data_IF_143935278690
#
_entry.id   IF_143935278690
#
_cell.length_a   1.000
_cell.length_b   1.000
_cell.length_c   1.000
_cell.angle_alpha   90.00
_cell.angle_beta   90.00
_cell.angle_gamma   90.00
#
_symmetry.space_group_name_H-M   'P 1'
#
loop_
_entity.id
_entity.type
_entity.pdbx_description
1 polymer ?
#
# COMPACT_ATOMS: atom_id res chain seq x y z
N UNK A 1 -0.01 -18.72 6.79
CA UNK A 1 0.49 -18.04 8.29
C UNK A 1 -0.45 -17.67 9.13
N UNK A 2 -0.25 -17.66 10.50
CA UNK A 2 -1.09 -17.78 11.72
C UNK A 2 -0.85 -16.41 12.08
N UNK A 3 -1.83 -15.80 12.25
CA UNK A 3 -1.71 -14.33 13.32
C UNK A 3 -1.72 -14.63 14.59
N UNK A 4 -0.50 -13.17 15.26
CA UNK A 4 -0.34 -13.91 16.60
C UNK A 4 -0.99 -12.53 17.33
N UNK A 5 -1.97 -12.96 18.26
CA UNK A 5 -2.35 -11.91 19.03
C UNK A 5 -1.42 -10.94 20.20
N UNK A 6 -0.46 -11.13 20.43
CA UNK A 6 1.02 -10.66 20.36
C UNK A 6 1.67 -10.38 19.83
N UNK A 7 1.72 -9.17 18.89
CA UNK A 7 2.85 -9.32 18.42
C UNK A 7 4.73 -9.59 18.30
N UNK A 8 4.71 -10.29 17.13
CA UNK A 8 6.09 -11.07 17.68
C UNK A 8 7.34 -10.03 18.17
N UNK A 9 8.34 -10.12 18.86
CA UNK A 9 9.52 -9.35 19.17
C UNK A 9 10.37 -9.51 17.85
N UNK A 10 10.71 -8.17 17.07
CA UNK A 10 11.10 -8.25 16.35
C UNK A 10 12.56 -9.09 16.30
N UNK A 11 12.56 -9.84 15.10
CA UNK A 11 13.80 -10.87 14.66
C UNK A 11 14.65 -9.81 14.75
N UNK A 12 15.80 -10.73 15.77
CA UNK A 12 17.08 -9.82 15.79
C UNK A 12 17.18 -9.45 14.55
N UNK A 13 19.05 -7.95 14.53
CA UNK A 13 18.89 -7.29 13.64
C UNK A 13 19.66 -8.07 12.26
N UNK A 14 18.99 -8.23 10.91
CA UNK A 14 18.84 -8.79 10.00
C UNK A 14 19.83 -8.18 9.41
N UNK A 15 21.08 -9.81 8.87
CA UNK A 15 22.29 -9.06 8.40
C UNK A 15 22.01 -8.30 7.24
N UNK A 16 20.46 -8.09 6.33
CA UNK A 16 20.40 -7.28 5.44
C UNK A 16 20.19 -5.97 5.93
N UNK A 17 19.23 -5.89 7.05
CA UNK A 17 19.24 -4.15 7.59
C UNK A 17 21.00 -3.75 8.24
N UNK A 18 21.72 -4.38 8.45
CA UNK A 18 23.21 -4.08 8.66
C UNK A 18 23.86 -3.23 6.83
N UNK A 19 23.44 -3.54 5.99
CA UNK A 19 23.85 -2.60 4.59
C UNK A 19 22.99 -1.37 4.42
N UNK A 20 21.49 -1.97 4.51
CA UNK A 20 20.41 -1.17 4.77
C UNK A 20 20.50 0.32 5.25
N UNK A 21 21.07 1.52 4.89
CA UNK A 21 21.26 2.66 5.53
C UNK A 21 22.12 3.12 5.99
N UNK A 22 23.71 2.29 5.93
CA UNK A 22 25.03 2.16 6.20
C UNK A 22 25.82 2.37 5.01
N UNK A 23 25.24 2.05 3.69
CA UNK A 23 26.11 1.75 2.59
C UNK A 23 25.56 3.19 1.45
N UNK A 24 26.82 3.67 0.89
CA UNK A 24 26.47 4.69 -0.41
C UNK A 24 25.48 4.00 -1.63
N UNK A 25 24.66 4.60 -2.15
CA UNK A 25 24.13 4.13 -3.46
C UNK A 25 24.96 3.77 -4.15
N UNK A 26 25.18 2.41 -3.97
CA UNK A 26 25.99 1.82 -5.06
C UNK A 26 25.67 0.96 -5.87
N UNK A 27 26.75 0.07 -6.25
CA UNK A 27 26.61 -1.26 -7.10
C UNK A 27 25.36 -2.35 -6.79
N UNK A 28 25.35 -2.27 -6.01
CA UNK A 28 24.13 -3.58 -4.83
C UNK A 28 23.00 -2.85 -5.18
N UNK A 29 22.98 -1.99 -4.94
CA UNK A 29 21.63 -0.64 -5.08
C UNK A 29 21.29 -0.87 -6.60
N UNK A 30 21.73 -0.46 -7.40
CA UNK A 30 21.96 -0.53 -8.80
C UNK A 30 21.47 -1.64 -9.33
N UNK A 31 21.96 -3.16 -9.12
CA UNK A 31 21.78 -4.04 -9.81
C UNK A 31 19.93 -4.50 -8.73
N UNK A 32 19.92 -4.27 -7.84
CA UNK A 32 18.61 -4.57 -6.50
C UNK A 32 17.41 -3.64 -7.70
N UNK A 33 17.86 -2.80 -8.21
CA UNK A 33 16.86 -1.77 -9.19
C UNK A 33 16.74 -2.52 -10.30
N UNK A 34 18.11 -3.02 -11.11
CA UNK A 34 17.79 -3.64 -12.51
C UNK A 34 17.09 -4.98 -12.62
N UNK A 35 16.30 -5.25 -11.37
CA UNK A 35 15.59 -6.79 -11.17
C UNK A 35 15.07 -6.65 -12.18
N UNK A 36 14.33 -7.61 -12.83
CA UNK A 36 13.57 -8.00 -13.34
C UNK A 36 12.73 -8.98 -12.73
N UNK A 37 11.34 -9.19 -12.52
CA UNK A 37 10.81 -10.27 -11.18
C UNK A 37 9.02 -10.89 -12.16
N UNK A 38 9.69 -12.15 -12.21
CA UNK A 38 8.36 -12.65 -12.47
C UNK A 38 7.52 -13.67 -11.25
N UNK A 39 6.53 -13.91 -11.30
CA UNK A 39 5.90 -14.85 -10.11
C UNK A 39 4.84 -15.14 -10.97
N UNK A 40 4.32 -16.64 -11.62
CA UNK A 40 3.08 -16.89 -11.87
C UNK A 40 1.91 -17.11 -10.84
N UNK A 41 2.49 -17.04 -9.71
CA UNK A 41 1.55 -17.68 -8.78
C UNK A 41 1.78 -16.86 -7.35
N UNK A 42 1.61 -16.29 -5.96
CA UNK A 42 1.41 -15.80 -5.32
C UNK A 42 -0.04 -16.24 -4.55
N UNK A 43 0.30 -17.33 -3.10
CA UNK A 43 -1.15 -17.43 -2.48
C UNK A 43 -0.67 -17.27 -1.37
N UNK A 44 -1.40 -16.58 -0.40
CA UNK A 44 -1.39 -16.33 0.84
C UNK A 44 -2.59 -16.51 1.87
N UNK A 45 -2.43 -17.58 2.68
CA UNK A 45 -3.40 -18.02 3.53
C UNK A 45 -3.08 -17.24 4.94
N UNK A 46 -3.99 -16.53 5.38
CA UNK A 46 -3.74 -16.22 7.26
C UNK A 46 -5.62 -16.48 8.10
N UNK A 47 -5.02 -16.98 9.23
CA UNK A 47 -5.67 -17.93 9.79
C UNK A 47 -5.36 -17.19 11.23
N UNK A 48 -6.25 -16.68 11.86
CA UNK A 48 -6.86 -15.79 12.73
C UNK A 48 -7.78 -16.48 13.52
N UNK A 49 -7.97 -16.51 14.83
CA UNK A 49 -8.91 -16.99 15.86
C UNK A 49 -10.31 -16.23 15.46
N UNK A 50 -10.66 -14.37 14.61
CA UNK A 50 -11.08 -13.84 14.56
C UNK A 50 -11.62 -14.05 12.97
N UNK A 51 -11.18 -14.54 12.14
CA UNK A 51 -11.20 -14.74 10.74
C UNK A 51 -9.79 -15.77 10.07
N UNK A 52 -10.88 -15.93 8.77
CA UNK A 52 -9.28 -17.09 7.52
C UNK A 52 -9.53 -15.97 6.50
N UNK A 53 -8.44 -15.64 6.18
CA UNK A 53 -8.27 -14.53 4.61
C UNK A 53 -7.47 -15.59 3.61
N UNK A 54 -7.52 -15.20 2.54
CA UNK A 54 -6.90 -15.86 1.55
C UNK A 54 -6.76 -14.64 0.49
N UNK A 55 -5.45 -14.67 -0.18
CA UNK A 55 -4.81 -13.48 -0.99
C UNK A 55 -4.32 -14.14 -2.13
N UNK A 56 -4.88 -14.01 -3.32
CA UNK A 56 -3.70 -14.82 -4.38
C UNK A 56 -4.33 -13.81 -5.49
N UNK A 57 -3.04 -13.87 -6.22
CA UNK A 57 -2.54 -13.16 -6.94
C UNK A 57 -1.41 -13.53 -8.64
N UNK A 58 -2.14 -13.78 -9.37
CA UNK A 58 -1.67 -14.62 -10.43
C UNK A 58 -0.60 -13.45 -11.76
N UNK A 59 -0.05 -14.45 -12.22
CA UNK A 59 1.03 -13.49 -13.39
C UNK A 59 1.40 -12.22 -13.02
N UNK A 60 2.12 -12.10 -11.28
CA UNK A 60 2.73 -11.21 -10.83
C UNK A 60 4.46 -10.68 -11.72
N UNK A 61 4.21 -9.33 -12.19
CA UNK A 61 5.98 -9.23 -12.94
C UNK A 61 5.79 -7.76 -12.08
N UNK A 62 7.62 -7.33 -12.19
CA UNK A 62 7.91 -6.26 -11.42
C UNK A 62 9.29 -5.67 -12.11
N UNK A 63 9.25 -4.93 -12.46
CA UNK A 63 10.11 -4.00 -13.45
C UNK A 63 10.34 -2.64 -13.13
N UNK A 64 11.86 -2.45 -13.60
CA UNK A 64 11.65 -0.58 -13.94
C UNK A 64 11.92 -0.40 -14.99
N UNK A 65 11.11 0.83 -14.82
CA UNK A 65 10.48 1.78 -15.77
C UNK A 65 11.36 3.65 -16.10
N UNK A 66 11.18 4.10 -17.22
CA UNK A 66 11.40 5.04 -16.96
C UNK A 66 10.39 6.30 -16.90
N UNK A 67 11.27 7.67 -16.04
CA UNK A 67 10.30 8.67 -15.54
C UNK A 67 8.52 8.69 -16.76
N UNK A 68 8.52 8.65 -17.50
CA UNK A 68 7.03 8.02 -18.92
C UNK A 68 6.59 6.81 -18.50
N UNK A 69 6.86 6.18 -17.21
CA UNK A 69 6.29 4.76 -17.53
C UNK A 69 6.31 3.43 -18.61
N UNK A 70 7.63 3.75 -18.74
CA UNK A 70 7.93 2.65 -20.15
C UNK A 70 8.97 2.42 -19.60
N UNK A 71 9.03 0.77 -20.17
CA UNK A 71 10.69 0.02 -20.27
C UNK A 71 11.55 0.30 -21.21
N UNK A 72 12.79 0.42 -20.60
CA UNK A 72 13.78 1.23 -21.39
C UNK A 72 14.97 0.33 -20.83
N UNK A 73 16.36 1.50 -21.17
CA UNK A 73 17.04 0.86 -20.57
C UNK A 73 17.86 1.38 -19.45
N UNK A 74 18.16 0.52 -18.23
CA UNK A 74 18.41 0.63 -17.08
C UNK A 74 19.10 1.91 -16.58
N UNK A 75 19.62 2.81 -17.34
CA UNK A 75 20.27 3.65 -16.91
C UNK A 75 19.56 5.00 -17.01
N UNK A 76 18.45 4.95 -17.53
CA UNK A 76 17.16 5.85 -17.87
C UNK A 76 16.06 5.56 -16.83
N UNK A 77 16.19 4.44 -16.28
CA UNK A 77 15.11 4.33 -14.88
C UNK A 77 15.42 5.26 -13.48
N UNK A 78 16.49 5.94 -13.73
CA UNK A 78 16.98 6.53 -12.36
C UNK A 78 17.21 7.90 -12.96
N UNK A 79 17.20 8.82 -12.19
CA UNK A 79 17.45 10.25 -12.09
C UNK A 79 17.98 10.90 -10.95
N UNK A 80 19.64 10.64 -10.95
CA UNK A 80 20.43 11.20 -10.45
C UNK A 80 20.96 12.63 -10.19
N UNK A 81 20.56 13.19 -9.09
CA UNK A 81 20.81 14.69 -8.77
C UNK A 81 22.42 14.60 -7.81
N UNK A 82 23.51 14.58 -8.07
CA UNK A 82 24.77 14.99 -7.34
C UNK A 82 24.40 16.07 -6.54
N UNK A 83 24.26 16.90 -6.93
CA UNK A 83 24.34 18.21 -6.15
C UNK A 83 23.73 18.15 -5.15
N UNK A 84 22.22 17.90 -5.13
CA UNK A 84 21.36 17.46 -4.10
C UNK A 84 21.51 16.29 -3.15
N UNK A 85 22.27 15.05 -3.57
CA UNK A 85 22.61 13.90 -3.69
C UNK A 85 21.58 12.99 -3.10
N UNK A 86 20.57 13.12 -4.28
CA UNK A 86 19.34 12.45 -4.20
C UNK A 86 19.17 11.84 -5.29
N UNK A 87 18.51 10.58 -5.69
CA UNK A 87 18.14 9.38 -6.87
C UNK A 87 16.84 9.38 -6.57
N UNK A 88 16.15 9.62 -7.91
CA UNK A 88 14.56 8.93 -8.07
C UNK A 88 14.86 7.80 -8.63
N UNK A 89 13.92 7.06 -8.88
CA UNK A 89 13.57 5.89 -9.47
C UNK A 89 11.95 5.11 -9.70
N UNK A 90 12.15 4.49 -10.64
CA UNK A 90 10.77 4.26 -10.97
C UNK A 90 10.73 2.61 -11.58
N UNK A 91 9.68 2.23 -10.61
CA UNK A 91 9.18 1.03 -10.90
C UNK A 91 7.41 0.31 -10.93
N UNK A 92 6.98 -0.39 -11.84
CA UNK A 92 6.08 -0.87 -12.59
C UNK A 92 5.68 -2.56 -11.91
N UNK A 93 4.65 -2.90 -10.98
CA UNK A 93 4.25 -4.05 -10.84
C UNK A 93 2.64 -4.41 -11.25
N UNK A 94 2.74 -4.72 -12.36
CA UNK A 94 1.94 -5.69 -12.68
C UNK A 94 1.16 -7.24 -12.31
N UNK A 95 -0.37 -7.27 -12.57
CA UNK A 95 -0.87 -9.05 -12.42
C UNK A 95 -2.09 -9.00 -13.29
N UNK A 96 -2.02 -10.29 -13.19
CA UNK A 96 -3.58 -10.51 -14.44
C UNK A 96 -4.52 -10.39 -13.54
N UNK A 97 -4.54 -11.40 -12.55
CA UNK A 97 -5.95 -11.63 -11.35
C UNK A 97 -5.02 -11.29 -9.91
N UNK A 98 -6.30 -10.65 -8.72
CA UNK A 98 -5.60 -10.14 -7.44
C UNK A 98 -7.44 -10.91 -7.27
N UNK A 99 -7.75 -12.04 -6.46
CA UNK A 99 -8.51 -12.62 -5.35
C UNK A 99 -8.06 -12.00 -4.10
N UNK A 100 -9.25 -11.31 -3.51
CA UNK A 100 -8.44 -11.16 -1.56
C UNK A 100 -9.72 -12.10 -1.17
N UNK A 101 -9.83 -13.17 -0.29
CA UNK A 101 -11.39 -13.64 0.14
C UNK A 101 -11.33 -13.51 1.75
N UNK A 102 -12.44 -13.31 2.63
CA UNK A 102 -11.89 -12.97 3.82
C UNK A 102 -13.00 -13.37 4.81
N UNK A 103 -13.04 -14.41 5.70
CA UNK A 103 -14.62 -15.23 6.51
C UNK A 103 -14.24 -14.79 7.61
N UNK A 104 -15.59 -14.61 8.72
CA UNK A 104 -15.33 -14.08 9.71
C UNK A 104 -15.91 -15.26 10.97
N UNK A 105 -14.56 -15.77 11.77
CA UNK A 105 -14.49 -17.17 12.19
C UNK A 105 -15.59 -16.80 13.71
N UNK A 106 -16.89 -16.88 13.92
CA UNK A 106 -17.23 -16.39 15.53
C UNK A 106 -16.49 -17.56 16.75
N UNK A 107 -16.29 -17.06 17.28
CA UNK A 107 -15.70 -18.25 18.62
C UNK A 107 -17.40 -17.89 19.61
N UNK A 108 -18.16 -19.40 19.15
CA UNK A 108 -18.76 -20.02 19.79
C UNK A 108 -19.57 -20.59 19.47
N UNK A 109 -19.92 -22.15 19.86
CA UNK A 109 -20.64 -23.26 19.57
C UNK A 109 -22.39 -22.56 18.54
N UNK A 110 -22.31 -23.32 17.68
CA UNK A 110 -23.13 -23.00 16.41
C UNK A 110 -22.33 -22.18 15.38
N UNK A 111 -22.15 -22.84 14.50
CA UNK A 111 -21.38 -22.11 13.16
C UNK A 111 -22.84 -21.59 12.27
N UNK A 112 -23.38 -20.34 12.08
CA UNK A 112 -23.66 -19.92 11.00
C UNK A 112 -22.65 -19.64 9.74
N UNK A 113 -22.42 -20.96 9.15
CA UNK A 113 -21.41 -20.58 7.76
C UNK A 113 -21.61 -19.95 7.14
N UNK A 114 -20.48 -18.57 7.60
CA UNK A 114 -20.45 -17.28 6.88
C UNK A 114 -19.98 -17.28 5.73
N UNK A 115 -20.59 -16.66 4.49
CA UNK A 115 -19.76 -16.65 3.16
C UNK A 115 -19.34 -15.43 2.92
N UNK A 116 -17.54 -16.18 2.38
CA UNK A 116 -16.59 -15.40 2.55
C UNK A 116 -16.67 -14.11 1.60
N UNK A 117 -16.18 -12.97 2.17
CA UNK A 117 -16.14 -11.90 1.43
C UNK A 117 -15.00 -12.27 -0.15
N UNK A 118 -15.37 -11.82 -1.33
CA UNK A 118 -14.63 -11.40 -2.25
C UNK A 118 -14.90 -10.19 -2.65
N UNK A 119 -13.33 -9.86 -3.02
CA UNK A 119 -12.71 -8.86 -3.65
C UNK A 119 -11.97 -9.45 -4.78
N UNK A 120 -12.58 -8.93 -6.43
CA UNK A 120 -11.43 -9.55 -7.41
C UNK A 120 -11.34 -8.61 -7.88
N UNK A 121 -10.01 -7.94 -8.41
CA UNK A 121 -9.75 -6.93 -10.00
C UNK A 121 -8.93 -8.11 -10.48
N UNK A 122 -9.49 -7.53 -11.87
CA UNK A 122 -8.47 -7.90 -13.11
C UNK A 122 -7.76 -7.05 -13.73
N UNK A 123 -6.62 -7.72 -14.11
CA UNK A 123 -5.66 -6.31 -14.62
C UNK A 123 -5.41 -5.32 -13.52
N UNK A 124 -4.52 -5.60 -12.91
CA UNK A 124 -3.74 -4.50 -11.94
C UNK A 124 -2.37 -3.79 -11.93
N UNK A 125 -2.40 -2.76 -12.00
CA UNK A 125 -0.81 -2.14 -11.85
C UNK A 125 -0.28 -0.91 -10.67
N UNK A 126 0.58 -1.41 -9.75
CA UNK A 126 1.29 -0.44 -9.08
C UNK A 126 2.61 0.42 -9.83
N UNK A 127 2.33 1.58 -9.79
CA UNK A 127 3.56 2.28 -9.78
C UNK A 127 4.12 3.29 -8.93
N UNK A 128 5.46 2.37 -8.63
CA UNK A 128 6.25 3.06 -7.24
C UNK A 128 7.28 3.74 -8.00
N UNK A 129 7.32 5.21 -7.23
CA UNK A 129 8.55 6.12 -7.60
C UNK A 129 8.83 6.47 -5.85
N UNK A 130 10.12 6.30 -5.98
CA UNK A 130 10.79 6.60 -4.74
C UNK A 130 12.23 7.30 -4.99
N UNK A 131 12.43 8.22 -3.75
CA UNK A 131 13.20 9.36 -3.74
C UNK A 131 14.24 8.45 -2.55
N UNK A 132 15.24 8.83 -3.08
CA UNK A 132 16.30 8.37 -1.64
C UNK A 132 17.19 9.64 -1.60
N UNK A 133 18.07 9.52 -0.81
CA UNK A 133 19.28 10.05 -0.07
C UNK A 133 20.42 9.26 -0.92
N UNK A 134 21.38 9.58 -1.60
CA UNK A 134 22.70 8.96 -2.31
C UNK A 134 23.18 8.04 -1.18
N UNK A 135 24.04 9.07 0.29
CA UNK A 135 24.50 8.93 1.21
C UNK A 135 24.35 7.55 1.81
N UNK A 136 23.15 7.76 2.39
CA UNK A 136 22.82 6.36 3.23
C UNK A 136 21.49 5.20 2.70
N UNK A 137 21.33 5.52 1.59
CA UNK A 137 20.22 5.60 1.11
C UNK A 137 18.59 4.97 1.27
N UNK A 138 18.58 6.47 2.31
CA UNK A 138 17.33 6.69 3.32
C UNK A 138 15.99 7.05 2.69
N UNK A 139 15.22 6.38 2.55
CA UNK A 139 13.96 6.71 1.63
C UNK A 139 13.57 8.23 1.84
N UNK A 140 13.37 9.39 1.06
CA UNK A 140 12.76 10.59 1.47
C UNK A 140 11.69 10.38 1.39
N UNK A 141 10.99 10.23 0.05
CA UNK A 141 9.48 10.57 -0.28
C UNK A 141 9.27 9.04 -1.29
N UNK A 142 8.19 8.44 -1.29
CA UNK A 142 7.76 7.34 -1.89
C UNK A 142 6.10 8.14 -2.69
N UNK A 143 5.92 7.65 -3.86
CA UNK A 143 4.28 8.02 -4.20
C UNK A 143 4.44 6.51 -5.16
N UNK A 144 3.49 5.59 -4.41
CA UNK A 144 2.63 4.52 -4.93
C UNK A 144 1.21 5.01 -5.69
N UNK A 145 0.94 4.72 -6.93
CA UNK A 145 -0.13 4.55 -7.33
C UNK A 145 -0.59 3.38 -8.02
N UNK A 146 -1.76 2.64 -7.35
CA UNK A 146 -2.32 1.26 -7.79
C UNK A 146 -4.06 1.99 -8.65
N UNK A 147 -3.47 1.43 -9.85
CA UNK A 147 -4.29 1.34 -11.48
C UNK A 147 -4.54 0.12 -11.21
N UNK A 148 -6.31 -0.03 -10.85
CA UNK A 148 -7.05 -0.74 -11.19
C UNK A 148 -8.38 -0.97 -12.41
N UNK A 149 -8.37 -1.72 -13.43
CA UNK A 149 -9.54 -1.68 -14.31
C UNK A 149 -10.85 -2.04 -14.05
N UNK A 150 -10.86 -3.44 -13.72
CA UNK A 150 -12.15 -3.96 -12.98
C UNK A 150 -11.95 -4.66 -11.57
N UNK A 151 -12.81 -3.66 -10.29
CA UNK A 151 -13.20 -4.24 -9.29
C UNK A 151 -14.25 -4.91 -9.03
N UNK A 152 -14.53 -6.31 -8.44
CA UNK A 152 -15.95 -6.57 -8.80
C UNK A 152 -15.94 -6.88 -7.24
N UNK A 153 -16.70 -6.40 -6.55
CA UNK A 153 -16.80 -6.70 -4.85
C UNK A 153 -18.66 -7.21 -4.49
N UNK A 154 -18.43 -8.53 -4.07
CA UNK A 154 -20.17 -8.67 -3.94
C UNK A 154 -19.89 -8.96 -2.58
N UNK A 155 -21.35 -8.60 -2.35
CA UNK A 155 -21.27 -8.68 -0.65
C UNK A 155 -22.87 -8.95 -0.37
N UNK A 156 -22.97 -9.96 0.98
CA UNK A 156 -24.87 -9.68 1.52
C UNK A 156 -24.71 -9.24 3.01
N UNK A 157 -25.54 -9.16 3.39
CA UNK A 157 -25.55 -8.34 4.50
C UNK A 157 -24.94 -8.93 5.41
N UNK A 158 -24.64 -10.15 5.91
CA UNK A 158 -24.38 -10.97 6.88
C UNK A 158 -22.61 -10.71 6.56
N UNK A 159 -22.19 -10.32 5.47
CA UNK A 159 -21.11 -10.37 4.74
C UNK A 159 -20.63 -8.86 5.49
N UNK A 160 -21.28 -7.98 5.11
CA UNK A 160 -21.11 -6.96 5.46
C UNK A 160 -20.72 -6.47 6.99
N UNK A 161 -21.70 -7.25 7.95
CA UNK A 161 -21.25 -7.66 9.71
C UNK A 161 -20.00 -7.75 9.42
N UNK A 162 -19.78 -9.06 8.95
CA UNK A 162 -18.51 -10.10 8.88
C UNK A 162 -17.19 -8.93 8.71
N UNK A 163 -17.55 -7.96 7.80
CA UNK A 163 -15.84 -6.80 7.22
C UNK A 163 -15.88 -6.35 8.23
N UNK A 164 -16.97 -5.69 9.02
CA UNK A 164 -17.10 -4.60 10.03
C UNK A 164 -16.07 -5.58 11.20
N UNK A 165 -16.82 -6.34 11.62
CA UNK A 165 -15.49 -7.38 12.43
C UNK A 165 -14.52 -7.06 12.39
N UNK A 166 -14.09 -7.94 10.70
CA UNK A 166 -12.73 -8.31 10.42
C UNK A 166 -11.97 -6.40 10.59
N UNK A 167 -12.82 -5.60 10.10
CA UNK A 167 -11.96 -4.21 10.31
C UNK A 167 -11.70 -4.14 11.82
N UNK A 168 -12.53 -4.17 12.15
CA UNK A 168 -12.07 -4.06 14.01
C UNK A 168 -11.49 -4.86 14.79
N UNK A 169 -11.60 -6.09 14.27
CA UNK A 169 -10.00 -7.18 14.95
C UNK A 169 -8.52 -6.60 13.91
N UNK A 170 -8.61 -6.72 12.64
CA UNK A 170 -7.30 -5.55 12.27
C UNK A 170 -6.37 -4.45 12.85
N UNK A 171 -7.56 -3.68 12.86
CA UNK A 171 -7.16 -2.16 13.30
C UNK A 171 -6.46 -2.30 14.54
N UNK A 172 -7.00 -3.28 15.49
CA UNK A 172 -6.67 -3.73 16.81
C UNK A 172 -5.05 -4.51 16.50
N UNK A 173 -4.98 -5.22 15.54
CA UNK A 173 -3.63 -5.96 15.58
C UNK A 173 -2.67 -4.69 14.97
N UNK A 174 -3.50 -4.29 14.24
CA UNK A 174 -2.52 -2.92 13.67
C UNK A 174 -1.83 -1.97 14.99
N UNK A 175 -2.70 -1.59 15.34
CA UNK A 175 -2.42 -0.76 17.03
C UNK A 175 -1.16 -1.58 17.67
N UNK A 176 -1.32 -2.57 18.12
CA UNK A 176 -0.82 -3.12 18.80
C UNK A 176 0.80 -3.54 18.44
N UNK A 177 0.77 -3.46 16.99
CA UNK A 177 1.98 -3.87 16.38
C UNK A 177 2.88 -2.33 16.31
N UNK A 178 1.95 -1.37 16.11
CA UNK A 178 2.44 0.52 16.19
C UNK A 178 2.87 0.70 17.34
N UNK A 179 2.07 -0.05 18.57
CA UNK A 179 2.73 -0.01 20.09
C UNK A 179 3.93 -0.15 20.77
N UNK A 180 3.75 -1.46 19.87
CA UNK A 180 5.16 -2.48 19.87
C UNK A 180 6.27 -1.97 19.31
N UNK A 181 6.17 -1.00 18.41
CA UNK A 181 7.18 -0.11 17.25
C UNK A 181 7.47 0.69 18.11
N UNK A 182 6.66 1.49 18.44
CA UNK A 182 6.98 2.77 19.47
C UNK A 182 8.18 2.59 20.50
N UNK A 183 7.29 1.23 21.53
CA UNK A 183 8.42 0.74 22.41
C UNK A 183 9.80 -0.02 22.34
N UNK A 184 9.84 -0.25 21.40
CA UNK A 184 10.95 -0.59 20.83
C UNK A 184 12.03 -0.06 20.17
N UNK A 185 11.41 1.15 20.08
CA UNK A 185 12.79 2.30 18.82
C UNK A 185 13.63 2.58 20.10
N UNK A 186 15.13 2.55 19.83
CA UNK A 186 16.03 3.26 20.72
C UNK A 186 15.35 4.73 20.63
N UNK A 187 15.75 5.14 22.10
CA UNK A 187 14.93 6.40 22.79
C UNK A 187 16.59 7.27 22.68
N UNK A 188 16.63 7.51 21.48
CA UNK A 188 17.47 9.13 21.03
C UNK A 188 16.60 10.20 20.63
N UNK A 189 16.67 11.14 21.50
CA UNK A 189 15.62 12.16 20.77
C UNK A 189 14.47 12.58 21.32
N UNK A 190 14.49 12.79 23.26
CA UNK A 190 13.20 13.33 23.31
C UNK A 190 12.51 14.17 22.49
N UNK A 191 11.09 14.37 22.60
CA UNK A 191 10.46 15.21 22.19
C UNK A 191 10.77 16.40 24.02
N UNK A 192 11.51 16.92 23.46
CA UNK A 192 10.72 18.55 23.60
C UNK A 192 9.95 19.33 23.08
N UNK A 193 8.84 19.51 23.93
CA UNK A 193 7.95 20.45 23.78
C UNK A 193 8.63 21.69 24.15
N UNK A 194 9.26 22.47 23.42
CA UNK A 194 9.41 23.82 23.96
C UNK A 194 10.20 25.10 22.85
N UNK A 195 9.46 25.61 21.78
CA UNK A 195 10.21 26.17 20.76
C UNK A 195 10.06 26.04 19.72
N UNK A 196 8.81 27.13 18.95
CA UNK A 196 8.64 27.54 17.97
C UNK A 196 9.80 28.66 16.99
N UNK A 197 11.16 27.80 17.04
CA UNK A 197 11.76 28.50 16.14
C UNK A 197 11.15 28.53 14.59
N UNK A 198 10.16 29.39 13.99
CA UNK A 198 9.87 30.00 13.16
C UNK A 198 10.62 30.81 12.74
N UNK A 199 11.65 30.74 12.62
CA UNK A 199 12.77 32.07 12.66
C UNK A 199 14.15 31.32 11.62
N UNK A 200 13.87 31.06 10.64
CA UNK A 200 15.07 30.84 9.93
C UNK A 200 14.29 31.18 8.43
N UNK A 201 13.43 31.65 8.04
CA UNK A 201 13.25 32.05 6.97
C UNK A 201 14.66 32.29 6.16
N UNK A 202 15.23 31.38 5.17
CA UNK A 202 16.39 31.62 3.85
C UNK A 202 15.48 33.03 3.34
N UNK A 203 15.37 34.19 3.28
CA UNK A 203 15.39 35.26 2.29
C UNK A 203 17.45 35.01 2.05
N UNK A 204 17.23 33.97 1.16
CA UNK A 204 18.23 33.81 0.27
C UNK A 204 18.04 35.14 -0.53
N UNK A 205 18.92 36.12 -0.81
CA UNK A 205 19.29 37.31 -1.90
C UNK A 205 18.56 36.81 -2.81
N UNK A 206 18.08 37.13 -4.12
CA UNK A 206 18.23 36.79 -5.05
C UNK A 206 19.68 37.33 -5.88
N UNK A 207 20.60 36.23 -5.86
CA UNK A 207 22.05 36.75 -6.16
C UNK A 207 22.37 36.07 -7.45
N UNK A 208 22.21 36.25 -8.40
CA UNK A 208 22.67 35.39 -9.62
C UNK A 208 23.47 34.66 -9.85
N UNK A 209 22.99 33.36 -10.76
CA UNK A 209 24.29 32.55 -11.24
C UNK A 209 25.22 31.53 -10.24
N UNK A 210 25.05 30.18 -10.91
CA UNK A 210 24.65 29.71 -12.58
C UNK A 210 24.15 28.89 -12.96
N UNK A 211 23.92 29.10 -14.16
CA UNK A 211 22.98 28.04 -14.83
C UNK A 211 23.07 26.45 -14.25
N UNK A 212 21.65 26.52 -13.37
CA UNK A 212 20.47 24.84 -13.37
C UNK A 212 21.33 23.62 -14.15
N UNK A 213 22.19 23.21 -13.83
CA UNK A 213 22.75 21.74 -14.63
C UNK A 213 21.40 21.71 -15.62
N UNK A 214 21.04 20.43 -16.73
CA UNK A 214 20.26 20.28 -17.66
C UNK A 214 19.43 19.21 -16.50
N UNK A 215 20.56 18.54 -15.53
CA UNK A 215 19.85 17.71 -14.94
C UNK A 215 19.04 17.96 -13.93
N UNK A 216 19.77 19.04 -13.03
CA UNK A 216 18.54 19.79 -12.18
C UNK A 216 17.52 20.16 -12.55
N UNK A 217 17.58 20.45 -13.32
CA UNK A 217 16.30 21.18 -14.13
C UNK A 217 14.99 19.70 -14.45
N UNK A 218 15.51 18.63 -15.29
CA UNK A 218 15.51 17.36 -15.13
C UNK A 218 14.78 16.60 -13.85
N UNK A 219 15.28 16.61 -12.87
CA UNK A 219 14.93 16.24 -11.40
C UNK A 219 13.65 16.85 -11.18
N UNK A 220 13.90 18.45 -11.16
CA UNK A 220 12.61 19.31 -10.40
C UNK A 220 11.60 18.88 -11.29
N UNK A 221 11.60 18.16 -12.51
CA UNK A 221 10.36 17.85 -12.88
C UNK A 221 9.51 16.51 -12.44
N UNK A 222 10.55 15.89 -11.97
CA UNK A 222 9.91 14.15 -11.55
C UNK A 222 10.02 14.62 -10.03
N UNK A 223 10.34 15.84 -9.16
CA UNK A 223 10.89 15.34 -7.48
C UNK A 223 9.44 15.47 -7.14
N UNK A 224 9.56 14.66 -6.05
CA UNK A 224 8.00 14.05 -5.54
C UNK A 224 8.36 14.90 -3.64
N UNK A 225 8.10 16.15 -3.62
CA UNK A 225 7.93 16.70 -2.53
C UNK A 225 7.54 16.30 -1.21
N UNK A 226 6.42 15.40 -1.51
CA UNK A 226 5.95 14.70 0.12
C UNK A 226 5.46 13.31 -0.40
N UNK A 227 5.74 12.29 0.59
CA UNK A 227 5.04 11.03 0.18
C UNK A 227 3.28 11.07 -0.16
N UNK A 228 3.02 10.01 -1.10
CA UNK A 228 1.27 10.17 -1.55
C UNK A 228 1.62 8.75 -2.14
N UNK A 229 -0.10 8.21 -2.08
CA UNK A 229 -0.92 7.39 -2.31
C UNK A 229 -1.83 7.51 -3.27
N UNK A 230 -1.91 6.99 -4.13
CA UNK A 230 -3.41 7.25 -5.04
C UNK A 230 -3.80 5.81 -5.50
N UNK A 231 -5.13 5.58 -5.59
CA UNK A 231 -5.92 4.78 -6.10
C UNK A 231 -6.60 5.08 -7.06
N UNK A 232 -6.73 4.62 -8.19
CA UNK A 232 -7.71 5.16 -9.34
C UNK A 232 -8.18 3.80 -9.86
N UNK A 233 -9.48 3.78 -10.08
CA UNK A 233 -10.31 2.64 -10.41
C UNK A 233 -11.50 2.91 -11.66
N UNK A 234 -11.05 2.08 -12.49
CA UNK A 234 -11.56 2.34 -13.72
C UNK A 234 -13.14 2.17 -13.76
N UNK A 235 -13.25 1.01 -13.17
CA UNK A 235 -14.46 0.27 -13.33
C UNK A 235 -15.07 -0.27 -11.42
N UNK A 236 -15.38 -0.16 -10.42
CA UNK A 236 -15.98 -0.68 -9.46
C UNK A 236 -17.30 -1.03 -9.65
N UNK A 237 -17.60 -2.72 -9.64
CA UNK A 237 -19.01 -3.22 -9.67
C UNK A 237 -19.44 -3.74 -8.14
N UNK A 238 -20.04 -3.40 -7.71
CA UNK A 238 -20.36 -3.63 -5.94
C UNK A 238 -22.23 -4.69 -6.03
N UNK A 239 -22.06 -5.50 -5.76
CA UNK A 239 -23.19 -6.27 -5.89
C UNK A 239 -23.86 -6.68 -4.28
N UNK A 240 -24.56 -6.10 -3.74
CA UNK A 240 -25.35 -6.27 -2.85
C UNK A 240 -26.18 -7.14 -3.16
N UNK A 241 -26.86 -8.23 -2.28
CA UNK A 241 -27.52 -9.26 -2.49
C UNK A 241 -27.84 -9.80 -0.96
N UNK A 242 -29.00 -10.50 -0.95
CA UNK A 242 -30.17 -10.84 0.17
C UNK A 242 -29.06 -11.94 0.69
N UNK A 243 -29.16 -12.57 1.96
CA UNK A 243 -28.54 -13.93 2.43
C UNK A 243 -29.76 -14.98 2.35
N UNK A 244 -29.28 -15.63 1.45
CA UNK A 244 -30.20 -16.95 1.01
C UNK A 244 -30.27 -18.00 1.86
N UNK A 245 -29.23 -17.50 3.07
CA UNK A 245 -29.39 -18.98 4.34
C UNK A 245 -30.43 -18.66 4.75
N UNK A 246 -31.42 -17.13 5.79
CA UNK A 246 -32.10 -17.26 6.55
C UNK A 246 -33.43 -17.51 6.41
N UNK A 247 -33.82 -18.50 5.12
CA UNK A 247 -35.08 -19.15 5.29
C UNK A 247 -35.18 -20.40 5.77
N UNK A 248 -35.58 -20.32 6.85
CA UNK A 248 -36.25 -21.33 7.92
C UNK A 248 -36.70 -21.53 8.69
N UNK A 249 -38.12 -21.17 8.61
CA UNK A 249 -38.97 -21.12 9.24
C UNK A 249 -39.68 -19.39 10.10
N UNK A 250 -41.01 -19.42 9.76
CA UNK A 250 -41.73 -18.86 10.65
C UNK A 250 -42.43 -17.67 10.18
N UNK A 251 -42.40 -16.72 9.00
CA UNK A 251 -42.92 -15.33 9.04
C UNK A 251 -42.45 -14.69 7.77
N UNK A 252 -43.50 -15.03 7.06
CA UNK A 252 -44.18 -13.52 6.21
C UNK A 252 -44.93 -13.94 5.59
N UNK A 253 -46.68 -13.78 5.51
CA UNK A 253 -47.91 -13.74 4.81
C UNK A 253 -47.79 -12.18 3.56
N UNK A 254 -46.81 -11.66 2.98
CA UNK A 254 -46.17 -10.58 1.83
C UNK A 254 -45.43 -10.70 1.46
N UNK A 255 -45.13 -11.95 0.31
CA UNK A 255 -43.94 -12.15 -0.22
C UNK A 255 -43.07 -10.71 -0.71
N UNK A 256 -42.10 -10.53 -0.47
CA UNK A 256 -41.35 -9.51 -1.79
C UNK A 256 -40.00 -10.45 -1.46
N UNK A 257 -40.14 -11.34 -2.99
CA UNK A 257 -38.98 -12.20 -3.14
C UNK A 257 -37.72 -11.26 -2.77
N UNK A 258 -36.31 -11.76 -2.35
CA UNK A 258 -35.04 -11.30 -2.09
C UNK A 258 -34.53 -9.96 -3.40
N UNK A 259 -34.12 -8.84 -2.53
CA UNK A 259 -33.80 -7.89 -3.21
C UNK A 259 -32.00 -7.86 -3.95
N UNK A 260 -31.46 -8.03 -4.70
CA UNK A 260 -30.40 -7.15 -4.84
C UNK A 260 -30.06 -5.92 -5.25
N UNK A 261 -29.04 -5.15 -4.89
CA UNK A 261 -28.65 -3.59 -5.49
C UNK A 261 -26.98 -4.02 -6.38
N UNK A 262 -27.16 -3.42 -7.07
CA UNK A 262 -26.04 -3.29 -7.89
C UNK A 262 -25.43 -1.87 -8.17
N UNK A 263 -24.45 -1.69 -7.93
CA UNK A 263 -23.68 -0.19 -8.11
C UNK A 263 -22.45 -0.12 -8.68
N UNK A 264 -22.46 0.48 -10.02
CA UNK A 264 -21.44 0.94 -10.59
C UNK A 264 -20.73 2.01 -10.78
N UNK A 265 -19.87 1.98 -9.94
CA UNK A 265 -19.04 3.57 -10.07
C UNK A 265 -18.14 3.64 -11.18
N UNK A 266 -17.43 4.20 -11.69
CA UNK A 266 -16.77 4.71 -13.03
C UNK A 266 -15.92 5.65 -12.25
N UNK A 267 -14.49 5.45 -13.07
CA UNK A 267 -13.44 6.53 -12.58
C UNK A 267 -13.31 7.20 -11.29
N UNK A 268 -13.41 6.37 -10.28
CA UNK A 268 -12.58 6.70 -8.98
C UNK A 268 -11.69 7.09 -8.87
N UNK A 269 -11.29 8.37 -8.49
CA UNK A 269 -9.58 8.07 -7.46
C UNK A 269 -9.68 8.67 -6.54
N UNK A 270 -8.93 8.41 -5.53
CA UNK A 270 -8.74 8.50 -4.38
C UNK A 270 -7.17 9.15 -4.34
N UNK A 271 -6.90 10.04 -3.30
CA UNK A 271 -5.61 10.10 -2.85
C UNK A 271 -5.60 10.72 -1.60
N UNK A 272 -4.51 10.19 -1.12
CA UNK A 272 -3.40 9.58 0.51
C UNK A 272 -2.35 10.77 0.56
N UNK A 273 -2.55 11.77 1.40
CA UNK A 273 -1.24 12.54 1.65
C UNK A 273 -1.10 12.02 3.60
N UNK A 274 -0.41 11.59 3.53
CA UNK A 274 0.20 10.86 5.19
C UNK A 274 0.42 12.22 6.04
N UNK A 275 1.20 12.80 5.40
CA UNK A 275 2.25 14.02 5.99
C UNK A 275 1.36 15.51 6.00
N UNK A 276 0.45 15.75 4.97
CA UNK A 276 -0.26 16.92 4.58
C UNK A 276 -0.67 17.36 5.42
N UNK A 277 -0.13 18.61 6.25
CA UNK A 277 -1.06 19.49 7.19
C UNK A 277 -2.06 20.06 6.06
N UNK A 278 -3.31 20.05 7.12
CA UNK A 278 -4.25 20.83 6.26
C UNK A 278 -3.77 22.28 6.79
N UNK A 279 -3.65 23.16 6.14
CA UNK A 279 -3.25 24.51 6.13
C UNK A 279 -4.48 25.19 7.00
#
# INVERSE_FOLDING_TARGET
MRTCEEPRPPNGQSPIALAAGQSEYGFAEKVVEGMFIVVNSITIKIHSKAFHASFELWQLQGYSVNPNWQQSDLRLTRITDPQRGEVLTFKELTWQTLRIEADATDNGDQDPITTPLRLITNQGRIQISLKRRTKDCNVVASKLMFLLDDLLWVLTDSQLKAMMKYAESLSEAMEKSAQQRKSLAPESVQVSELGCCAQQAWAQPFGASPSASSIGQYFDKHDMKESSYHLLISRLDLHICDDSHAREAGALKHGMLGGAIQLTFRRMAFDYYPFHRAG
#
